data_IF_192986560177
#
_entry.id   IF_192986560177
#
_cell.length_a   1.000
_cell.length_b   1.000
_cell.length_c   1.000
_cell.angle_alpha   90.00
_cell.angle_beta   90.00
_cell.angle_gamma   90.00
#
_symmetry.space_group_name_H-M   'P 1'
#
loop_
_entity.id
_entity.type
_entity.pdbx_description
1 polymer ?
#
# COMPACT_ATOMS: atom_id res chain seq x y z
N UNK A 1 -9.23 -69.51 -45.70
CA UNK A 1 -8.95 -68.55 -45.99
C UNK A 1 -9.74 -67.02 -45.07
N UNK A 2 -10.63 -67.02 -45.08
CA UNK A 2 -11.82 -66.32 -44.66
C UNK A 2 -11.77 -65.87 -43.28
N UNK A 3 -11.40 -66.61 -42.46
CA UNK A 3 -11.24 -66.65 -41.18
C UNK A 3 -10.28 -65.72 -40.63
N UNK A 4 -9.11 -66.08 -41.31
CA UNK A 4 -7.98 -65.66 -40.81
C UNK A 4 -7.76 -63.71 -41.27
N UNK A 5 -8.42 -63.85 -42.11
CA UNK A 5 -8.55 -61.79 -42.93
C UNK A 5 -9.38 -61.55 -41.92
N UNK A 6 -10.83 -61.46 -41.64
CA UNK A 6 -11.45 -61.10 -40.32
C UNK A 6 -10.37 -61.06 -39.00
N UNK A 7 -9.79 -61.72 -38.58
CA UNK A 7 -9.11 -61.65 -37.34
C UNK A 7 -7.91 -60.92 -37.58
N UNK A 8 -7.23 -60.63 -38.30
CA UNK A 8 -6.26 -59.37 -39.07
C UNK A 8 -7.22 -57.63 -38.76
N UNK A 9 -8.07 -58.20 -39.35
CA UNK A 9 -9.11 -57.02 -39.12
C UNK A 9 -9.43 -56.24 -38.31
N UNK A 10 -9.78 -57.25 -37.26
CA UNK A 10 -9.97 -56.99 -36.17
C UNK A 10 -9.01 -56.54 -34.67
N UNK A 11 -8.02 -57.25 -35.01
CA UNK A 11 -7.09 -56.83 -34.24
C UNK A 11 -6.36 -55.20 -34.91
N UNK A 12 -6.21 -55.09 -35.86
CA UNK A 12 -5.74 -53.72 -36.61
C UNK A 12 -6.90 -52.62 -36.17
N UNK A 13 -8.11 -53.03 -36.36
CA UNK A 13 -9.28 -51.94 -35.22
C UNK A 13 -9.05 -51.95 -34.31
N UNK A 14 -8.72 -52.63 -33.31
CA UNK A 14 -8.40 -53.02 -31.75
C UNK A 14 -7.04 -51.93 -31.55
N UNK A 15 -6.34 -52.18 -32.36
CA UNK A 15 -4.76 -51.15 -32.49
C UNK A 15 -5.22 -49.89 -32.84
N UNK A 16 -5.86 -49.73 -33.43
CA UNK A 16 -6.20 -48.12 -34.15
C UNK A 16 -6.97 -47.66 -33.35
N UNK A 17 -7.60 -48.34 -32.17
CA UNK A 17 -9.11 -47.80 -31.38
C UNK A 17 -8.14 -47.92 -29.70
N UNK A 18 -7.13 -48.72 -29.42
CA UNK A 18 -5.78 -48.39 -28.30
C UNK A 18 -5.09 -47.39 -28.45
N UNK A 19 -4.70 -46.60 -29.97
CA UNK A 19 -3.71 -45.77 -30.43
C UNK A 19 -4.39 -44.72 -30.17
N UNK A 20 -5.72 -43.99 -30.50
CA UNK A 20 -6.69 -42.99 -30.58
C UNK A 20 -6.77 -42.94 -29.27
N UNK A 21 -6.78 -43.66 -27.96
CA UNK A 21 -7.04 -43.80 -26.86
C UNK A 21 -5.46 -43.11 -26.04
N UNK A 22 -4.46 -43.57 -26.40
CA UNK A 22 -3.21 -43.38 -25.71
C UNK A 22 -3.21 -41.60 -26.10
N UNK A 23 -3.42 -41.32 -27.78
CA UNK A 23 -3.07 -39.76 -27.79
C UNK A 23 -3.92 -38.31 -27.62
N UNK A 24 -5.34 -39.12 -26.65
CA UNK A 24 -6.13 -38.10 -25.92
C UNK A 24 -5.04 -37.16 -25.27
N UNK A 25 -4.35 -36.21 -25.86
CA UNK A 25 -3.54 -35.05 -24.89
C UNK A 25 -4.51 -34.71 -24.05
N UNK A 26 -4.31 -34.50 -22.70
CA UNK A 26 -5.36 -34.42 -21.47
C UNK A 26 -5.42 -32.73 -22.08
N UNK A 27 -6.41 -32.04 -22.04
CA UNK A 27 -6.83 -30.78 -22.33
C UNK A 27 -6.20 -30.11 -21.22
N UNK A 28 -5.56 -29.03 -21.37
CA UNK A 28 -5.34 -28.10 -20.32
C UNK A 28 -6.35 -27.52 -19.50
N UNK A 29 -6.32 -27.96 -17.90
CA UNK A 29 -7.58 -27.61 -17.21
C UNK A 29 -7.23 -25.93 -16.91
N UNK A 30 -8.39 -25.35 -17.22
CA UNK A 30 -8.75 -24.39 -17.53
C UNK A 30 -9.16 -23.76 -15.75
N UNK A 31 -8.34 -22.65 -15.70
CA UNK A 31 -8.39 -21.60 -14.51
C UNK A 31 -8.98 -19.94 -14.51
N UNK A 32 -9.96 -19.99 -14.17
CA UNK A 32 -10.67 -18.82 -14.34
C UNK A 32 -10.50 -17.86 -12.58
N UNK A 33 -9.51 -16.39 -13.36
CA UNK A 33 -9.01 -15.83 -12.21
C UNK A 33 -10.44 -14.67 -12.40
N UNK A 34 -10.75 -14.14 -11.42
CA UNK A 34 -11.50 -13.00 -11.44
C UNK A 34 -10.82 -11.46 -11.05
N UNK A 35 -11.46 -10.54 -11.58
CA UNK A 35 -10.86 -9.06 -11.20
C UNK A 35 -12.12 -8.03 -11.04
N UNK A 36 -12.18 -7.88 -10.28
CA UNK A 36 -13.01 -6.50 -9.86
C UNK A 36 -12.08 -5.19 -10.09
N UNK A 37 -11.96 -4.10 -10.95
CA UNK A 37 -11.14 -3.32 -11.21
C UNK A 37 -11.86 -1.85 -11.59
N UNK A 38 -11.11 -0.93 -10.75
CA UNK A 38 -11.47 0.59 -10.71
C UNK A 38 -11.62 0.83 -12.23
N UNK A 39 -10.90 1.01 -13.09
CA UNK A 39 -11.56 1.53 -14.82
C UNK A 39 -11.14 0.25 -15.78
N UNK A 40 -12.22 0.34 -16.86
CA UNK A 40 -11.69 -0.53 -17.74
C UNK A 40 -10.66 -0.60 -18.52
N UNK A 41 -9.70 0.63 -18.53
CA UNK A 41 -8.27 0.38 -19.17
C UNK A 41 -6.98 -0.76 -18.33
N UNK A 42 -8.20 -1.10 -17.00
CA UNK A 42 -6.97 -2.11 -16.15
C UNK A 42 -7.88 -3.24 -16.46
N UNK A 43 -8.50 -3.12 -17.20
CA UNK A 43 -9.29 -4.90 -17.70
C UNK A 43 -8.06 -5.04 -19.12
N UNK A 44 -7.49 -4.44 -20.17
CA UNK A 44 -6.51 -4.87 -20.41
C UNK A 44 -5.39 -5.44 -20.13
N UNK A 45 -4.76 -4.40 -18.70
CA UNK A 45 -3.51 -4.63 -18.20
C UNK A 45 -3.78 -5.77 -17.27
N UNK A 46 -5.25 -6.50 -16.79
CA UNK A 46 -5.15 -7.50 -16.25
C UNK A 46 -5.04 -8.85 -17.10
N UNK A 47 -5.86 -8.66 -18.49
CA UNK A 47 -5.77 -9.69 -19.42
C UNK A 47 -4.46 -10.31 -19.81
N UNK A 48 -3.45 -9.19 -20.05
CA UNK A 48 -1.98 -8.76 -20.35
C UNK A 48 -1.03 -9.68 -19.64
N UNK A 49 -1.66 -9.12 -18.16
CA UNK A 49 -0.94 -9.92 -17.17
C UNK A 49 -0.90 -11.47 -17.06
N UNK A 50 -2.30 -11.83 -17.18
CA UNK A 50 -2.97 -13.46 -17.29
C UNK A 50 -2.13 -14.16 -18.59
N UNK A 51 -2.09 -13.50 -19.69
CA UNK A 51 -1.79 -13.92 -20.84
C UNK A 51 0.00 -13.74 -20.12
N UNK A 52 0.88 -13.35 -20.22
CA UNK A 52 2.32 -13.37 -19.30
C UNK A 52 2.66 -14.22 -18.30
N UNK A 53 1.43 -13.96 -17.44
CA UNK A 53 1.48 -15.45 -16.46
C UNK A 53 1.57 -16.93 -17.08
N UNK A 54 0.40 -16.94 -18.29
CA UNK A 54 0.20 -18.30 -18.88
C UNK A 54 1.82 -18.62 -19.74
N UNK A 55 2.37 -18.04 -19.79
CA UNK A 55 3.67 -17.72 -20.90
C UNK A 55 4.64 -18.40 -20.10
N UNK A 56 4.55 -18.04 -18.94
CA UNK A 56 5.85 -18.45 -17.97
C UNK A 56 4.80 -19.57 -17.11
N UNK A 57 4.28 -19.74 -16.93
CA UNK A 57 3.76 -20.80 -15.74
C UNK A 57 2.43 -21.94 -16.59
N UNK A 58 1.66 -21.39 -17.22
CA UNK A 58 0.80 -22.21 -18.09
C UNK A 58 1.62 -23.22 -19.19
N UNK A 59 1.53 -24.35 -18.41
CA UNK A 59 1.96 -25.11 -19.36
C UNK A 59 1.12 -26.40 -19.73
N UNK A 60 1.33 -27.65 -20.29
CA UNK A 60 0.32 -28.44 -20.92
C UNK A 60 -0.65 -29.04 -19.68
N UNK A 61 0.03 -28.48 -18.44
CA UNK A 61 -1.63 -28.99 -17.52
C UNK A 61 -2.32 -28.00 -16.70
N UNK A 62 -2.38 -26.61 -17.13
CA UNK A 62 -3.61 -25.92 -16.87
C UNK A 62 -3.53 -24.26 -18.08
N UNK A 63 -4.73 -24.10 -17.91
CA UNK A 63 -4.52 -22.40 -18.70
C UNK A 63 -5.14 -21.97 -17.74
N UNK A 64 -4.79 -20.70 -17.63
CA UNK A 64 -5.70 -19.35 -16.90
C UNK A 64 -6.04 -18.57 -17.70
N UNK A 65 -7.43 -18.06 -17.52
CA UNK A 65 -8.78 -17.40 -17.94
C UNK A 65 -8.79 -16.14 -17.35
N UNK A 66 -8.80 -14.82 -17.95
CA UNK A 66 -9.19 -13.74 -17.27
C UNK A 66 -10.65 -13.35 -17.23
N UNK A 67 -11.29 -13.39 -15.96
CA UNK A 67 -12.64 -12.22 -16.48
C UNK A 67 -12.80 -10.89 -15.73
N UNK A 68 -12.99 -10.28 -15.75
CA UNK A 68 -12.91 -8.92 -15.19
C UNK A 68 -14.35 -7.89 -15.42
N UNK A 69 -14.50 -7.54 -14.10
CA UNK A 69 -15.42 -6.60 -13.63
C UNK A 69 -15.60 -5.20 -13.71
N UNK A 70 -15.86 -4.36 -14.25
CA UNK A 70 -15.36 -2.91 -13.74
C UNK A 70 -16.24 -2.44 -12.08
N UNK A 71 -15.84 -1.70 -12.12
CA UNK A 71 -16.22 -1.61 -10.66
C UNK A 71 -17.56 -0.74 -10.63
N UNK A 72 -18.97 -1.34 -9.68
CA UNK A 72 -20.10 -0.24 -9.25
C UNK A 72 -20.09 0.57 -8.33
N UNK A 73 -20.28 2.04 -8.39
CA UNK A 73 -20.63 2.71 -6.92
C UNK A 73 -21.46 2.35 -6.09
N UNK A 74 -22.27 1.51 -6.42
CA UNK A 74 -23.40 0.83 -5.25
C UNK A 74 -22.86 -0.58 -4.64
N UNK A 75 -22.54 -0.21 -3.56
CA UNK A 75 -22.27 -1.81 -2.80
C UNK A 75 -23.48 -2.96 -3.23
N UNK A 76 -24.89 -2.89 -3.33
CA UNK A 76 -25.72 -3.75 -3.61
C UNK A 76 -25.02 -4.44 -4.68
N UNK A 77 -24.94 -3.33 -5.88
CA UNK A 77 -24.87 -3.58 -7.42
C UNK A 77 -23.35 -4.81 -7.21
N UNK A 78 -22.68 -4.05 -6.84
CA UNK A 78 -21.30 -4.93 -7.22
C UNK A 78 -21.14 -6.35 -6.20
N UNK A 79 -22.35 -6.33 -5.44
CA UNK A 79 -22.50 -7.60 -4.75
C UNK A 79 -23.02 -8.52 -5.69
N UNK A 80 -23.97 -7.90 -6.07
CA UNK A 80 -25.06 -9.05 -7.34
C UNK A 80 -23.88 -9.17 -8.73
N UNK A 81 -23.56 -8.55 -9.32
CA UNK A 81 -21.81 -8.40 -9.86
C UNK A 81 -20.98 -9.13 -10.21
N UNK A 82 -20.47 -9.34 -8.56
CA UNK A 82 -19.49 -10.45 -8.60
C UNK A 82 -19.96 -11.77 -8.68
N UNK A 83 -21.64 -11.89 -8.15
CA UNK A 83 -22.28 -13.31 -7.79
C UNK A 83 -22.44 -13.47 -9.64
N UNK A 84 -22.91 -12.61 -10.74
CA UNK A 84 -23.21 -12.93 -12.00
C UNK A 84 -21.99 -12.87 -12.85
N UNK A 85 -21.28 -12.31 -12.48
CA UNK A 85 -19.96 -12.16 -13.69
C UNK A 85 -19.01 -12.55 -13.22
N UNK A 86 -18.72 -12.55 -11.78
CA UNK A 86 -17.54 -13.93 -11.55
C UNK A 86 -17.44 -14.97 -11.13
N UNK A 87 -18.28 -14.87 -9.99
CA UNK A 87 -19.12 -16.48 -9.35
C UNK A 87 -19.39 -17.84 -10.29
N UNK A 88 -20.46 -17.12 -10.70
CA UNK A 88 -21.29 -17.92 -11.85
C UNK A 88 -19.85 -19.00 -12.81
N UNK A 89 -18.95 -18.23 -13.32
CA UNK A 89 -17.66 -18.61 -14.36
C UNK A 89 -16.67 -19.31 -13.16
N UNK A 90 -16.91 -19.40 -12.11
CA UNK A 90 -16.04 -20.46 -11.22
C UNK A 90 -14.52 -20.03 -11.18
N UNK A 91 -14.78 -18.76 -10.78
CA UNK A 91 -13.33 -18.06 -10.39
C UNK A 91 -12.67 -18.47 -9.59
N UNK A 92 -11.59 -18.85 -9.34
CA UNK A 92 -10.85 -19.63 -8.22
C UNK A 92 -10.13 -18.43 -6.80
N UNK A 93 -10.04 -17.10 -7.47
CA UNK A 93 -9.60 -16.35 -6.79
C UNK A 93 -10.26 -14.99 -7.87
N UNK A 94 -10.48 -13.84 -6.55
CA UNK A 94 -11.04 -12.47 -7.14
C UNK A 94 -9.98 -11.20 -6.84
N UNK A 95 -9.17 -10.64 -7.56
CA UNK A 95 -8.78 -9.63 -7.78
C UNK A 95 -9.35 -8.58 -7.51
N UNK A 96 -9.17 -7.69 -6.38
CA UNK A 96 -9.97 -6.07 -6.15
C UNK A 96 -9.20 -4.71 -5.91
N UNK A 97 -9.47 -4.02 -7.36
CA UNK A 97 -9.05 -2.78 -6.82
C UNK A 97 -9.92 -1.24 -6.74
N UNK A 98 -9.29 -0.86 -5.71
CA UNK A 98 -10.45 0.66 -5.44
C UNK A 98 -10.11 2.15 -6.21
N UNK A 99 -10.76 2.56 -6.87
CA UNK A 99 -10.22 3.83 -7.62
C UNK A 99 -9.45 4.76 -6.31
N UNK A 100 -8.21 5.25 -6.51
CA UNK A 100 -7.45 6.20 -5.31
C UNK A 100 -8.18 7.10 -5.08
N UNK A 101 -8.78 7.72 -5.94
CA UNK A 101 -9.43 9.58 -5.33
C UNK A 101 -10.51 9.59 -4.98
N UNK A 102 -11.47 8.15 -4.49
CA UNK A 102 -12.44 8.22 -3.72
C UNK A 102 -12.59 7.95 -2.35
N UNK A 103 -13.03 8.45 -1.61
CA UNK A 103 -12.91 8.47 0.01
C UNK A 103 -13.74 7.05 0.17
N UNK A 104 -14.46 6.90 -0.03
CA UNK A 104 -15.08 5.62 0.20
C UNK A 104 -13.99 4.30 0.21
N UNK A 105 -13.27 4.25 1.30
CA UNK A 105 -11.67 3.27 1.17
C UNK A 105 -12.88 1.84 1.44
N UNK A 106 -13.93 1.93 1.49
CA UNK A 106 -14.64 0.76 1.82
C UNK A 106 -15.23 -0.19 0.44
N UNK A 107 -15.14 0.04 -0.48
CA UNK A 107 -15.64 -0.85 -1.76
C UNK A 107 -14.46 -2.29 -1.59
N UNK A 108 -14.07 -2.59 -1.14
CA UNK A 108 -13.36 -3.77 -1.29
C UNK A 108 -14.91 -4.88 -0.69
N UNK A 109 -15.36 -4.34 0.49
CA UNK A 109 -15.90 -5.17 1.66
C UNK A 109 -17.51 -5.69 1.07
N UNK A 110 -18.21 -5.17 -0.37
CA UNK A 110 -19.48 -6.07 -0.70
C UNK A 110 -18.72 -7.15 -1.83
N UNK A 111 -17.40 -7.21 -2.14
CA UNK A 111 -16.70 -7.92 -2.86
C UNK A 111 -16.09 -9.23 -1.47
N UNK A 112 -15.45 -8.51 -0.92
CA UNK A 112 -15.22 -9.84 0.51
C UNK A 112 -16.35 -10.66 0.80
N UNK A 113 -17.12 -9.33 1.49
CA UNK A 113 -18.28 -10.56 1.80
C UNK A 113 -18.92 -11.38 0.81
N UNK A 114 -19.32 -10.93 -0.68
CA UNK A 114 -19.86 -12.02 -1.34
C UNK A 114 -19.12 -13.37 -1.43
N UNK A 115 -17.64 -12.97 -2.30
CA UNK A 115 -16.81 -13.99 -2.00
C UNK A 115 -16.35 -14.64 -0.80
N UNK A 116 -16.33 -14.35 0.40
CA UNK A 116 -16.29 -14.81 1.93
C UNK A 116 -16.87 -15.63 1.89
N UNK A 117 -18.47 -15.93 1.43
CA UNK A 117 -19.33 -16.82 1.83
C UNK A 117 -18.90 -17.91 1.00
N UNK A 118 -18.34 -17.82 0.07
CA UNK A 118 -18.13 -19.09 -0.91
C UNK A 118 -16.63 -19.43 -0.60
N UNK A 119 -15.44 -18.99 0.56
CA UNK A 119 -14.24 -19.04 0.78
C UNK A 119 -13.27 -18.93 -0.58
N UNK A 120 -14.21 -17.79 -1.56
CA UNK A 120 -13.45 -17.40 -2.53
C UNK A 120 -12.33 -16.64 -2.08
N UNK A 121 -11.13 -17.07 -2.24
CA UNK A 121 -9.79 -15.77 -2.09
C UNK A 121 -10.57 -14.63 -2.66
N UNK A 122 -10.08 -13.47 -1.49
CA UNK A 122 -10.06 -12.32 -2.46
C UNK A 122 -8.47 -11.46 -1.78
N UNK A 123 -8.42 -10.91 -2.85
CA UNK A 123 -6.65 -9.92 -3.53
C UNK A 123 -6.93 -8.78 -3.35
N UNK A 124 -6.46 -7.86 -2.07
CA UNK A 124 -6.79 -6.44 -2.28
C UNK A 124 -5.36 -5.81 -2.76
N UNK A 125 -5.56 -5.32 -4.20
CA UNK A 125 -4.55 -4.52 -4.85
C UNK A 125 -4.44 -3.21 -3.96
N UNK A 126 -5.26 -1.86 -3.38
CA UNK A 126 -4.84 -1.04 -3.40
C UNK A 126 -5.00 -0.71 -1.43
N UNK A 127 -6.11 -1.43 -1.01
CA UNK A 127 -6.43 -0.96 0.28
C UNK A 127 -5.92 -1.19 1.39
N UNK A 128 -5.67 -0.15 2.28
CA UNK A 128 -4.83 -0.52 3.44
C UNK A 128 -5.76 -0.22 4.82
N UNK A 129 -6.96 0.10 4.77
CA UNK A 129 -7.49 -0.10 5.63
C UNK A 129 -7.77 -1.26 7.04
N UNK A 130 -7.42 -1.08 7.64
CA UNK A 130 -6.89 -2.26 8.83
C UNK A 130 -7.67 -3.38 8.92
N UNK A 131 -8.81 -3.19 8.73
CA UNK A 131 -10.35 -4.27 8.82
C UNK A 131 -10.41 -5.09 8.30
N UNK A 132 -9.73 -5.08 7.08
CA UNK A 132 -9.68 -5.86 6.33
C UNK A 132 -8.68 -6.92 6.90
N UNK A 133 -7.56 -7.02 7.60
CA UNK A 133 -7.29 -7.98 8.20
C UNK A 133 -7.73 -9.13 9.40
N UNK A 134 -8.63 -7.67 9.97
CA UNK A 134 -9.42 -9.20 10.57
C UNK A 134 -10.02 -10.47 10.23
N UNK A 135 -9.46 -11.43 10.86
CA UNK A 135 -10.04 -12.55 9.79
C UNK A 135 -11.46 -13.29 10.77
N UNK A 136 -11.77 -12.60 11.55
CA UNK A 136 -13.03 -13.17 12.07
C UNK A 136 -14.42 -12.44 10.94
N UNK A 137 -14.00 -11.24 10.76
CA UNK A 137 -14.78 -10.29 9.58
C UNK A 137 -14.36 -11.24 8.01
N UNK A 138 -13.59 -10.56 7.59
CA UNK A 138 -12.71 -10.90 6.60
C UNK A 138 -11.22 -11.65 6.05
N UNK A 139 -12.36 -13.33 6.26
CA UNK A 139 -11.55 -14.54 6.28
C UNK A 139 -10.48 -14.67 5.40
N UNK A 140 -11.25 -14.74 4.09
CA UNK A 140 -10.86 -15.03 2.91
C UNK A 140 -10.07 -13.48 2.29
N UNK A 141 -9.67 -12.47 2.73
CA UNK A 141 -9.19 -11.01 2.56
C UNK A 141 -7.72 -11.38 2.74
N UNK A 142 -6.53 -11.20 1.60
CA UNK A 142 -5.43 -11.08 0.92
C UNK A 142 -5.46 -9.34 0.68
N UNK A 143 -4.08 -9.54 0.54
CA UNK A 143 -3.88 -7.93 0.00
C UNK A 143 -2.18 -8.09 -0.28
N UNK A 144 -1.79 -7.13 -1.71
CA UNK A 144 -0.05 -7.21 -1.81
C UNK A 144 0.28 -5.83 -1.14
N UNK A 145 -0.65 -4.91 -0.09
CA UNK A 145 0.02 -3.94 0.34
C UNK A 145 -0.65 -3.77 1.67
N UNK A 146 0.29 -3.20 2.61
CA UNK A 146 0.35 -3.42 3.91
C UNK A 146 -0.21 -2.39 4.55
N UNK A 147 -1.46 -2.44 5.75
CA UNK A 147 -2.54 -1.51 5.97
C UNK A 147 -1.55 -0.32 6.53
N UNK A 148 -2.44 1.22 6.76
CA UNK A 148 -2.32 1.60 7.82
C UNK A 148 -1.65 1.31 9.10
N UNK A 149 -2.28 0.50 10.02
CA UNK A 149 -1.54 0.31 11.07
C UNK A 149 -0.26 -0.36 11.32
N UNK A 150 0.49 -0.51 10.29
CA UNK A 150 1.47 -1.38 10.07
C UNK A 150 2.73 0.12 9.99
N UNK A 151 2.13 1.27 9.95
CA UNK A 151 3.01 2.85 10.03
C UNK A 151 3.54 2.99 11.42
N UNK A 152 3.46 2.14 12.14
CA UNK A 152 3.70 2.49 13.42
C UNK A 152 4.99 1.13 13.79
N UNK A 153 5.20 0.44 12.92
CA UNK A 153 6.49 -0.08 12.65
C UNK A 153 7.47 1.11 12.51
N UNK A 154 7.43 1.54 11.40
CA UNK A 154 8.45 2.76 11.03
C UNK A 154 8.39 3.90 12.33
N UNK A 155 7.22 4.33 12.87
CA UNK A 155 7.30 5.07 14.34
C UNK A 155 8.36 4.47 15.18
N UNK A 156 8.02 3.30 15.70
CA UNK A 156 8.56 2.94 16.10
C UNK A 156 10.07 2.65 15.95
N UNK A 157 10.70 2.48 14.47
CA UNK A 157 12.26 2.43 14.37
C UNK A 157 12.77 3.51 14.08
N UNK A 158 12.17 4.67 13.94
CA UNK A 158 12.17 6.05 14.33
C UNK A 158 12.56 6.76 15.98
N UNK A 159 11.41 6.14 16.26
CA UNK A 159 11.66 6.44 18.12
C UNK A 159 13.19 6.11 18.69
N UNK A 160 13.58 4.59 18.23
CA UNK A 160 14.30 3.97 18.81
C UNK A 160 15.74 4.92 18.22
N UNK A 161 15.52 5.40 16.80
CA UNK A 161 16.76 6.20 15.94
C UNK A 161 16.91 7.05 17.00
N UNK A 162 16.24 8.41 17.15
CA UNK A 162 15.45 9.59 18.10
C UNK A 162 16.22 9.14 18.72
N UNK A 163 16.05 8.17 19.69
CA UNK A 163 16.03 8.21 21.39
C UNK A 163 14.80 8.92 21.82
N UNK A 164 13.65 8.84 21.06
CA UNK A 164 12.33 9.46 21.51
C UNK A 164 11.93 8.58 22.69
N UNK A 165 12.23 8.43 24.10
CA UNK A 165 11.08 7.81 25.32
C UNK A 165 10.27 8.11 25.45
N UNK A 166 9.79 9.01 25.20
CA UNK A 166 8.49 9.68 25.97
C UNK A 166 7.87 10.06 24.78
N UNK A 167 6.62 9.72 24.27
CA UNK A 167 5.42 10.38 23.26
C UNK A 167 4.05 10.70 23.56
N UNK A 168 3.67 11.33 23.14
CA UNK A 168 2.20 11.21 23.44
C UNK A 168 1.37 10.55 21.54
N UNK A 169 0.68 9.81 21.98
CA UNK A 169 -0.22 9.03 21.09
C UNK A 169 -1.61 9.85 20.60
N UNK A 170 -1.93 10.36 19.81
CA UNK A 170 -3.26 10.49 19.83
C UNK A 170 -3.84 10.08 18.13
N UNK A 171 -4.84 9.61 18.88
CA UNK A 171 -5.72 8.65 17.53
C UNK A 171 -7.18 8.65 17.46
N UNK A 172 -7.69 8.78 16.17
CA UNK A 172 -9.38 8.70 15.83
C UNK A 172 -9.68 7.36 17.08
N UNK A 173 -10.77 7.59 17.49
CA UNK A 173 -11.60 6.67 18.23
C UNK A 173 -12.49 6.03 16.99
N UNK A 174 -11.88 5.68 16.61
CA UNK A 174 -12.41 4.82 15.02
C UNK A 174 -11.44 3.11 15.16
N UNK A 175 -11.82 2.59 13.93
CA UNK A 175 -11.40 1.05 14.30
C UNK A 175 -9.93 1.35 13.71
N UNK A 176 -9.80 2.56 12.75
CA UNK A 176 -8.30 2.47 11.97
C UNK A 176 -7.40 2.95 13.14
N UNK A 177 -7.42 4.04 13.32
CA UNK A 177 -7.02 4.74 15.09
C UNK A 177 -6.79 3.38 16.25
N UNK A 178 -7.23 2.84 16.84
CA UNK A 178 -7.31 2.09 17.61
C UNK A 178 -6.40 0.68 17.00
N UNK A 179 -6.68 0.06 15.39
CA UNK A 179 -5.53 -0.46 15.24
C UNK A 179 -4.20 -0.05 15.19
N UNK A 180 -4.08 0.82 15.15
CA UNK A 180 -2.74 2.08 14.90
C UNK A 180 -2.23 1.96 16.15
N UNK A 181 -3.17 2.33 17.46
CA UNK A 181 -2.44 2.17 18.54
C UNK A 181 -2.26 0.88 19.16
N UNK A 182 -3.22 -0.23 18.69
CA UNK A 182 -2.72 -1.90 19.74
C UNK A 182 -1.19 -2.43 18.80
N UNK A 183 -0.93 -1.81 17.59
CA UNK A 183 -0.56 -2.21 16.92
C UNK A 183 1.13 -1.67 17.50
N UNK A 184 0.97 -0.21 18.29
CA UNK A 184 2.26 0.56 18.27
C UNK A 184 2.70 -0.17 20.08
N UNK A 185 1.81 -0.02 20.38
CA UNK A 185 1.14 -0.52 22.31
C UNK A 185 1.92 -1.89 22.26
N UNK A 186 1.69 -2.93 21.20
CA UNK A 186 2.02 -4.32 21.35
C UNK A 186 3.69 -4.25 20.88
N UNK A 187 4.23 -3.32 20.14
CA UNK A 187 6.11 -2.92 19.63
C UNK A 187 6.38 -2.46 21.54
N UNK A 188 5.99 -1.28 21.84
CA UNK A 188 6.71 -1.02 22.94
C UNK A 188 6.58 -2.15 23.81
N UNK A 189 5.41 -3.03 24.51
CA UNK A 189 5.42 -4.17 25.17
C UNK A 189 6.36 -5.28 24.68
N UNK A 190 6.74 -5.57 23.31
CA UNK A 190 7.43 -6.30 23.02
C UNK A 190 9.42 -6.34 23.08
N UNK A 191 9.97 -5.13 23.29
CA UNK A 191 10.81 -4.39 23.45
C UNK A 191 11.01 -4.71 25.04
N UNK A 192 9.45 -3.77 26.04
CA UNK A 192 10.13 -4.54 27.33
C UNK A 192 10.56 -5.34 27.94
N UNK A 193 9.96 -6.45 27.16
CA UNK A 193 9.74 -7.75 28.20
C UNK A 193 11.46 -8.30 27.26
N UNK A 194 11.63 -7.94 25.88
CA UNK A 194 13.03 -8.62 25.59
C UNK A 194 14.13 -8.16 26.19
N UNK A 195 14.07 -6.81 26.93
CA UNK A 195 14.73 -5.98 27.83
C UNK A 195 14.63 -6.59 28.98
N UNK A 196 13.98 -6.71 29.72
CA UNK A 196 13.96 -7.34 31.40
C UNK A 196 14.26 -9.33 31.33
N UNK A 197 14.18 -9.72 30.00
CA UNK A 197 14.39 -10.90 29.41
C UNK A 197 16.08 -11.12 30.30
N UNK A 198 16.82 -10.21 28.91
CA UNK A 198 18.53 -10.15 28.45
C UNK A 198 18.73 -9.51 30.11
N UNK A 199 18.29 -8.46 31.15
CA UNK A 199 18.85 -8.43 32.39
C UNK A 199 18.82 -9.45 33.05
N UNK A 200 18.04 -10.28 33.03
CA UNK A 200 17.44 -11.37 34.12
C UNK A 200 18.95 -12.62 34.05
N UNK A 201 19.11 -12.47 32.49
CA UNK A 201 20.36 -13.57 32.17
C UNK A 201 21.92 -12.95 32.58
N UNK A 202 21.52 -11.69 32.71
CA UNK A 202 23.17 -11.17 32.95
C UNK A 202 23.27 -10.00 34.66
N UNK A 203 23.12 -10.99 35.69
CA UNK A 203 23.24 -10.69 36.62
C UNK A 203 24.73 -10.09 37.48
N UNK A 204 25.80 -10.16 36.27
CA UNK A 204 27.18 -9.55 36.61
C UNK A 204 27.24 -8.41 35.78
N UNK A 205 26.79 -7.17 36.23
CA UNK A 205 27.12 -5.48 36.01
C UNK A 205 26.52 -4.39 36.67
N UNK A 206 27.20 -3.77 38.01
CA UNK A 206 26.37 -2.48 38.47
C UNK A 206 26.36 -1.43 37.45
N UNK A 207 26.05 -1.93 35.97
CA UNK A 207 25.51 -1.06 35.02
C UNK A 207 24.54 -0.37 34.79
N UNK A 208 23.38 -0.34 35.62
CA UNK A 208 22.09 -0.70 35.59
C UNK A 208 21.39 0.55 34.14
N UNK A 209 22.09 0.41 33.08
CA UNK A 209 22.34 1.50 31.84
C UNK A 209 20.98 1.42 31.80
N UNK A 210 20.04 1.92 32.12
CA UNK A 210 18.47 2.61 31.76
C UNK A 210 18.63 3.29 30.69
N UNK A 211 18.64 2.25 28.89
CA UNK A 211 18.28 2.59 27.56
C UNK A 211 16.65 2.36 27.97
N UNK A 212 16.44 3.79 28.39
CA UNK A 212 14.87 4.18 28.33
C UNK A 212 14.20 3.35 27.42
N UNK A 213 13.19 2.82 27.93
CA UNK A 213 12.67 1.71 26.99
C UNK A 213 11.25 2.97 26.14
N UNK A 214 11.12 3.48 25.15
CA UNK A 214 9.74 4.22 24.38
C UNK A 214 8.73 3.62 25.32
N UNK A 215 8.31 4.79 25.81
CA UNK A 215 7.00 4.76 26.58
C UNK A 215 6.09 5.51 25.71
N UNK A 216 4.53 5.18 26.10
CA UNK A 216 3.68 6.18 25.58
C UNK A 216 3.26 6.50 27.02
N UNK A 217 3.61 8.36 26.94
CA UNK A 217 3.26 8.68 28.32
C UNK A 217 1.87 9.14 28.29
N UNK A 218 0.84 9.22 27.57
CA UNK A 218 -0.71 9.04 27.55
C UNK A 218 -1.16 8.77 26.44
N UNK A 219 -2.15 8.33 26.13
CA UNK A 219 -3.13 7.97 24.48
C UNK A 219 -4.30 8.65 24.83
N UNK A 220 -4.39 10.04 23.59
CA UNK A 220 -5.57 10.14 23.77
C UNK A 220 -6.44 10.02 22.58
N UNK A 221 -7.71 9.64 22.81
CA UNK A 221 -8.70 9.37 21.77
C UNK A 221 -9.48 10.24 21.14
N UNK A 222 -9.61 10.55 20.10
CA UNK A 222 -10.71 11.89 19.41
C UNK A 222 -12.08 11.24 18.68
N UNK A 223 -13.29 11.54 19.08
CA UNK A 223 -14.42 11.55 17.84
C UNK A 223 -14.65 12.61 17.45
N UNK A 224 -15.77 12.83 16.56
CA UNK A 224 -16.07 13.50 15.31
C UNK A 224 -16.84 14.78 16.85
N UNK A 225 -17.49 14.27 18.06
CA UNK A 225 -17.95 15.77 18.94
C UNK A 225 -16.87 15.91 19.89
N UNK A 226 -15.52 15.73 20.06
CA UNK A 226 -14.69 15.97 20.82
C UNK A 226 -14.21 17.47 20.57
N UNK A 227 -13.88 17.72 21.34
CA UNK A 227 -13.32 19.42 21.49
C UNK A 227 -11.32 19.57 21.57
N UNK A 228 -11.31 19.89 20.04
CA UNK A 228 -10.04 19.26 20.24
C UNK A 228 -8.56 20.48 20.70
N UNK A 229 -9.31 21.43 21.08
CA UNK A 229 -8.46 22.55 22.13
C UNK A 229 -8.05 22.06 23.05
N UNK A 230 -9.62 21.14 23.37
CA UNK A 230 -9.14 20.74 25.04
C UNK A 230 -8.28 19.63 25.20
N UNK A 231 -8.58 18.66 24.28
CA UNK A 231 -7.72 17.49 24.03
C UNK A 231 -6.14 17.97 24.13
N UNK A 232 -5.94 18.71 23.22
CA UNK A 232 -4.39 19.44 22.86
C UNK A 232 -3.81 20.32 23.91
N UNK A 233 -4.58 20.83 25.22
CA UNK A 233 -4.14 21.10 25.75
C UNK A 233 -4.26 20.25 27.24
N UNK A 234 -4.72 19.25 27.15
CA UNK A 234 -4.30 18.28 28.09
C UNK A 234 -2.73 17.55 27.21
N UNK A 235 -3.04 17.57 25.94
CA UNK A 235 -1.17 17.25 25.37
C UNK A 235 -0.40 18.00 26.18
N UNK A 236 -0.75 19.17 25.72
CA UNK A 236 0.25 20.52 26.23
C UNK A 236 0.80 20.26 27.40
N UNK A 237 0.03 20.25 28.47
CA UNK A 237 0.67 19.51 29.93
C UNK A 237 0.76 18.83 29.87
N UNK A 238 1.51 18.09 29.24
CA UNK A 238 2.53 16.90 29.54
C UNK A 238 3.71 17.16 29.36
N UNK A 239 5.25 15.89 29.61
CA UNK A 239 6.24 16.73 29.16
C UNK A 239 6.86 16.17 28.02
N UNK A 240 6.10 14.90 27.70
CA UNK A 240 6.52 14.58 26.06
C UNK A 240 6.63 16.01 24.86
N UNK A 241 7.19 16.09 24.29
CA UNK A 241 6.83 16.95 22.97
C UNK A 241 6.85 16.17 21.45
N UNK A 242 6.98 14.95 21.57
CA UNK A 242 6.91 14.03 20.06
C UNK A 242 5.80 13.44 20.05
N UNK A 243 4.88 13.95 19.06
CA UNK A 243 3.48 14.05 19.04
C UNK A 243 3.28 12.76 17.85
N UNK A 244 2.50 11.66 17.99
CA UNK A 244 2.09 10.94 16.72
C UNK A 244 0.87 10.97 17.01
N UNK A 245 0.29 11.18 15.31
CA UNK A 245 -1.22 11.81 14.92
C UNK A 245 -1.05 10.28 14.15
N UNK A 246 -2.45 9.48 14.24
CA UNK A 246 -3.16 8.77 13.85
C UNK A 246 -4.47 9.16 13.62
N UNK A 247 -4.80 9.54 12.18
CA UNK A 247 -6.47 10.28 12.07
C UNK A 247 -6.86 9.85 10.61
N UNK A 248 -8.14 10.79 10.23
CA UNK A 248 -8.61 10.19 8.70
C UNK A 248 -7.91 11.98 8.37
N UNK A 249 -7.77 12.26 6.91
CA UNK A 249 -7.29 13.52 6.31
C UNK A 249 -7.76 14.60 6.82
N UNK A 250 -9.59 14.48 7.03
CA UNK A 250 -10.38 15.42 7.34
C UNK A 250 -10.15 16.01 9.29
N UNK A 251 -9.78 14.46 9.77
CA UNK A 251 -9.81 14.62 11.10
C UNK A 251 -7.99 15.54 11.29
N UNK A 252 -7.52 14.97 10.50
CA UNK A 252 -5.89 15.55 10.96
C UNK A 252 -5.78 16.98 10.59
N UNK A 253 -6.75 17.53 9.46
CA UNK A 253 -6.47 18.92 9.08
C UNK A 253 -7.48 19.99 10.17
N UNK A 254 -8.24 18.88 11.23
CA UNK A 254 -8.24 20.05 12.23
C UNK A 254 -8.12 19.78 13.48
N UNK A 255 -6.41 18.70 13.27
CA UNK A 255 -5.75 18.72 14.70
C UNK A 255 -4.95 19.83 14.50
N UNK A 256 -4.58 19.64 12.93
CA UNK A 256 -3.40 20.91 12.66
C UNK A 256 -3.37 22.19 12.81
N UNK A 257 -4.85 22.38 12.37
CA UNK A 257 -5.75 24.04 12.91
C UNK A 257 -5.60 23.96 14.17
N UNK A 258 -6.08 23.17 15.45
CA UNK A 258 -6.50 23.64 16.08
C UNK A 258 -4.70 23.62 17.09
N UNK A 259 -3.97 22.79 16.59
CA UNK A 259 -2.32 22.92 17.25
C UNK A 259 -1.73 24.25 16.79
N UNK A 260 -1.56 24.75 15.55
CA UNK A 260 -1.08 25.73 15.13
C UNK A 260 -2.27 27.13 16.37
N UNK A 261 -3.09 27.30 16.40
CA UNK A 261 -3.52 27.79 17.44
C UNK A 261 -3.35 27.98 18.96
N UNK A 262 -2.66 26.41 19.46
CA UNK A 262 -2.18 26.21 20.60
C UNK A 262 -0.75 26.40 20.36
N UNK A 263 -0.12 26.93 19.54
CA UNK A 263 1.32 27.28 19.12
C UNK A 263 1.90 25.21 19.44
N UNK A 264 1.59 24.39 19.53
CA UNK A 264 1.90 23.14 19.22
C UNK A 264 2.23 23.07 17.53
N UNK A 265 2.84 23.56 16.84
CA UNK A 265 3.41 23.30 15.73
C UNK A 265 4.96 24.18 15.73
N UNK A 266 5.24 24.74 16.37
CA UNK A 266 6.79 25.59 16.39
C UNK A 266 7.89 24.92 16.75
N UNK A 267 8.81 25.53 17.30
CA UNK A 267 10.03 25.13 17.87
C UNK A 267 10.30 24.18 19.15
N UNK A 268 10.10 23.04 19.39
CA UNK A 268 9.98 22.29 20.69
C UNK A 268 9.49 21.13 20.64
N UNK A 269 9.05 21.23 19.24
CA UNK A 269 7.44 20.21 19.40
C UNK A 269 8.19 19.14 17.72
N UNK A 270 7.45 17.81 18.13
CA UNK A 270 7.95 16.95 16.85
C UNK A 270 6.68 16.26 16.83
N UNK A 271 6.15 16.04 15.52
CA UNK A 271 4.83 15.44 14.87
C UNK A 271 5.41 14.86 13.70
N UNK A 272 5.20 13.20 14.51
CA UNK A 272 5.19 12.13 13.55
C UNK A 272 3.58 11.68 13.05
N UNK A 273 3.41 11.50 11.77
CA UNK A 273 2.24 11.27 11.25
C UNK A 273 2.52 10.08 10.40
N UNK A 274 1.06 9.43 10.11
CA UNK A 274 1.01 8.38 8.60
C UNK A 274 0.96 8.84 7.32
N UNK A 275 0.35 8.07 6.42
CA UNK A 275 0.49 8.75 4.94
C UNK A 275 -1.11 9.71 4.95
N UNK A 276 -1.95 9.33 5.51
CA UNK A 276 -3.28 10.05 5.30
C UNK A 276 -3.43 11.59 5.88
N UNK A 277 -2.29 11.54 6.62
CA UNK A 277 -2.27 12.70 7.51
C UNK A 277 -1.50 13.94 6.63
N UNK A 278 -0.66 13.79 5.70
CA UNK A 278 0.46 14.07 4.64
C UNK A 278 -0.70 14.05 3.19
N UNK A 279 -1.85 14.02 3.11
CA UNK A 279 -2.36 13.76 1.98
C UNK A 279 -3.70 15.27 2.13
N UNK A 280 -4.22 15.36 0.66
CA UNK A 280 -5.53 16.46 0.32
C UNK A 280 -5.20 17.70 1.39
N UNK A 281 -6.65 17.86 2.20
CA UNK A 281 -6.79 18.89 3.07
C UNK A 281 -5.31 19.28 4.14
N UNK A 282 -5.17 17.73 5.03
CA UNK A 282 -4.30 17.71 5.90
C UNK A 282 -3.32 17.84 5.35
N UNK A 283 -2.61 18.09 4.44
CA UNK A 283 -1.55 18.57 3.77
C UNK A 283 -1.13 19.92 3.46
N UNK A 284 -2.16 20.35 3.64
CA UNK A 284 -2.51 22.11 3.16
C UNK A 284 -2.66 22.56 4.53
N UNK A 285 -3.03 21.64 5.31
CA UNK A 285 -3.06 22.54 6.91
C UNK A 285 -1.88 21.85 8.03
N UNK A 286 -1.16 21.00 7.30
CA UNK A 286 0.52 20.51 7.75
C UNK A 286 1.03 21.30 8.29
N UNK A 287 1.84 21.30 9.89
CA UNK A 287 2.91 22.23 10.01
C UNK A 287 4.25 22.38 9.34
N UNK A 288 4.87 23.32 8.76
CA UNK A 288 5.92 23.63 8.26
C UNK A 288 6.73 22.92 9.03
N UNK A 289 7.48 21.25 9.28
CA UNK A 289 8.96 21.16 9.69
C UNK A 289 10.06 21.32 9.17
N UNK A 290 9.61 21.81 7.87
CA UNK A 290 10.68 22.32 6.62
C UNK A 290 11.25 23.76 6.67
N UNK A 291 11.03 24.93 7.22
CA UNK A 291 11.43 25.88 7.28
C UNK A 291 12.70 26.42 8.02
N UNK A 292 12.50 25.70 9.20
CA UNK A 292 13.82 25.67 10.09
C UNK A 292 15.50 25.16 9.54
N UNK A 293 15.11 24.47 8.54
CA UNK A 293 16.44 23.96 7.95
C UNK A 293 16.89 25.55 6.89
N UNK A 294 16.27 26.23 6.61
CA UNK A 294 16.77 27.64 5.42
C UNK A 294 17.15 28.46 6.61
N UNK A 295 16.47 29.00 7.67
CA UNK A 295 16.84 29.91 8.62
C UNK A 295 18.19 29.56 9.17
N UNK A 296 18.74 28.31 9.62
CA UNK A 296 20.00 28.22 10.23
C UNK A 296 21.03 28.62 8.71
N UNK A 297 20.77 28.40 8.10
CA UNK A 297 22.00 28.35 6.68
C UNK A 297 22.35 30.13 6.14
N UNK A 298 21.85 30.93 7.27
CA UNK A 298 22.65 32.52 7.28
C UNK A 298 23.58 32.53 8.20
N UNK A 299 23.48 31.87 9.02
CA UNK A 299 24.94 31.55 9.90
C UNK A 299 26.11 30.66 9.39
N UNK A 300 27.30 31.96 8.64
CA UNK A 300 28.18 31.36 8.44
C UNK A 300 29.52 30.57 8.90
N UNK A 301 28.86 29.21 9.41
CA UNK A 301 30.19 28.63 9.68
C UNK A 301 31.36 28.64 9.21
N UNK A 302 32.66 28.92 9.43
CA UNK A 302 34.15 28.85 9.01
C UNK A 302 34.53 27.69 9.92
N UNK A 303 34.69 26.38 9.11
CA UNK A 303 35.72 25.73 9.81
C UNK A 303 34.98 24.38 9.55
N UNK A 304 35.39 22.78 8.99
CA UNK A 304 35.71 22.25 8.93
C UNK A 304 34.53 20.70 8.57
N UNK A 305 34.90 20.11 7.57
CA UNK A 305 34.37 19.14 7.27
C UNK A 305 33.47 18.27 8.17
N UNK A 306 31.99 17.63 7.70
CA UNK A 306 31.15 17.04 7.74
C UNK A 306 29.86 17.38 7.21
N UNK A 307 29.51 15.84 6.15
CA UNK A 307 28.41 16.23 5.57
C UNK A 307 27.05 15.49 6.77
N UNK A 308 25.98 16.21 6.74
CA UNK A 308 24.75 15.69 7.27
C UNK A 308 23.60 15.74 6.29
N UNK A 309 22.94 14.29 6.61
CA UNK A 309 21.79 13.89 5.74
C UNK A 309 20.81 14.23 6.70
N UNK A 310 20.14 15.73 5.90
CA UNK A 310 18.90 16.01 7.21
C UNK A 310 17.81 14.86 5.93
N UNK A 311 16.83 14.03 7.37
CA UNK A 311 16.07 13.47 6.88
C UNK A 311 14.51 13.70 6.87
N UNK A 312 14.36 14.23 5.43
CA UNK A 312 12.95 14.39 5.30
C UNK A 312 12.67 12.74 4.61
N UNK A 313 11.85 12.41 5.48
CA UNK A 313 11.29 10.87 5.11
C UNK A 313 9.96 11.25 4.35
N UNK A 314 10.03 11.56 3.79
CA UNK A 314 8.81 11.37 2.34
C UNK A 314 9.11 10.82 1.48
N UNK A 315 8.57 9.26 1.68
CA UNK A 315 8.34 8.69 0.31
C UNK A 315 8.01 9.18 -0.73
N UNK A 316 8.79 10.34 -2.13
CA UNK A 316 7.92 10.75 -2.84
C UNK A 316 8.25 9.36 -3.81
N UNK A 317 7.30 8.34 -4.34
CA UNK A 317 7.48 7.83 -5.23
C UNK A 317 7.49 8.08 -6.82
N UNK A 318 8.62 8.26 -7.34
CA UNK A 318 8.80 8.88 -8.39
C UNK A 318 7.50 8.66 -9.54
N UNK A 319 6.70 9.42 -9.82
CA UNK A 319 5.60 9.08 -10.63
C UNK A 319 6.24 9.73 -11.93
N UNK A 320 6.95 9.49 -12.56
CA UNK A 320 6.99 9.34 -14.12
C UNK A 320 6.12 9.96 -14.64
N UNK A 321 5.91 11.17 -14.93
CA UNK A 321 5.17 11.76 -16.26
C UNK A 321 5.11 11.29 -17.28
N UNK A 322 4.64 10.53 -17.60
CA UNK A 322 4.89 10.34 -19.34
C UNK A 322 4.11 11.04 -20.15
N UNK A 323 4.63 12.38 -20.40
CA UNK A 323 3.76 13.04 -21.72
C UNK A 323 3.68 12.69 -22.72
N UNK A 324 2.18 12.66 -22.94
CA UNK A 324 1.65 12.25 -24.59
C UNK A 324 1.94 13.42 -25.20
N UNK A 325 2.74 13.15 -26.26
CA UNK A 325 3.15 13.63 -27.67
C UNK A 325 2.03 13.32 -28.69
N UNK A 326 1.21 14.10 -29.28
CA UNK A 326 0.76 13.45 -30.73
C UNK A 326 1.65 13.82 -31.72
N UNK A 327 2.18 12.51 -32.69
CA UNK A 327 2.55 12.53 -33.85
C UNK A 327 1.46 13.15 -34.76
N UNK A 328 2.27 14.00 -35.26
CA UNK A 328 1.65 14.67 -36.75
C UNK A 328 2.47 14.37 -37.62
N UNK A 329 2.73 13.72 -38.71
CA UNK A 329 2.96 13.57 -40.07
C UNK A 329 2.55 14.93 -40.60
N UNK A 330 2.97 15.75 -41.15
CA UNK A 330 3.42 15.56 -43.01
C UNK A 330 3.92 17.02 -43.34
N UNK A 331 5.16 17.07 -43.76
CA UNK A 331 5.62 18.10 -44.69
C UNK A 331 7.36 18.36 -45.15
N UNK A 332 7.82 18.18 -45.91
CA UNK A 332 8.99 18.38 -46.98
C UNK A 332 9.15 19.40 -46.32
N UNK A 333 10.33 20.32 -46.73
CA UNK A 333 11.30 21.11 -47.08
C UNK A 333 12.54 20.58 -46.35
N UNK A 334 13.58 21.28 -47.53
CA UNK A 334 14.95 20.57 -47.68
C UNK A 334 15.25 22.18 -47.43
N UNK A 335 16.80 22.31 -46.79
CA UNK A 335 17.87 23.67 -47.22
C UNK A 335 18.29 24.36 -46.21
N UNK A 336 19.57 23.37 -46.61
CA UNK A 336 21.30 23.92 -46.02
C UNK A 336 21.64 24.22 -44.50
N UNK A 337 22.77 23.86 -44.61
CA UNK A 337 23.56 23.75 -43.26
C UNK A 337 24.43 25.13 -44.07
N UNK A 338 24.62 25.85 -43.20
CA UNK A 338 26.38 27.28 -43.24
C UNK A 338 27.28 26.14 -43.46
N UNK A 339 28.07 26.37 -44.08
CA UNK A 339 29.54 26.17 -43.49
C UNK A 339 30.33 27.30 -43.62
N UNK A 340 31.26 27.07 -43.16
CA UNK A 340 32.55 28.73 -42.47
C UNK A 340 33.34 28.71 -43.98
N UNK A 341 33.29 30.06 -43.83
CA UNK A 341 33.99 30.50 -44.68
C UNK A 341 34.70 31.71 -44.10
N UNK A 342 36.42 31.38 -44.00
CA UNK A 342 37.37 32.56 -43.44
C UNK A 342 37.89 33.43 -44.37
N UNK A 343 38.57 34.60 -44.15
CA UNK A 343 39.28 35.74 -44.65
C UNK A 343 38.75 36.37 -45.99
N UNK A 344 39.30 37.63 -46.15
CA UNK A 344 40.35 38.38 -46.51
C UNK A 344 39.65 39.99 -46.53
N UNK A 345 40.23 40.93 -46.14
CA UNK A 345 40.85 42.45 -46.25
C UNK A 345 40.09 43.19 -46.52
N UNK A 346 40.20 44.69 -45.99
CA UNK A 346 40.31 45.42 -46.43
C UNK A 346 39.63 46.56 -47.69
N UNK A 347 39.01 47.85 -47.39
CA UNK A 347 39.84 49.36 -47.45
C UNK A 347 39.32 49.90 -46.11
#
# INVERSE_FOLDING_TARGET
MSSQRKLRGVLLLTVLQCCSVALGGCEPRLVNIGAVLSQKRYEQVFKDAVSQANTLYGKDKFKMNAISVTHKPNAIQMALSVCEDLISNQVYAILVSHPPQSNDHLTPTPVSYTAGFYRIPVVGLTTRMSIYSDKSIHLSFLRTVPPYSHQAQVWFDLMREFRWNHIILIVSDDHEGRAAQKRLETLLEERETKTKNRNYENLDQQNFDFRRTPKAEKVLLFSQDTNMTSLLLEAKDLEARVIILSASEDEAAAVYKAARQLNMTGSGYVWLVGEREMTGKALSEAPDGRRDSELGAHRRCRGSGGEYYGASAGLRGEHQHLEDRPTLQTGADVIQVPRRSDRTDRV
#
